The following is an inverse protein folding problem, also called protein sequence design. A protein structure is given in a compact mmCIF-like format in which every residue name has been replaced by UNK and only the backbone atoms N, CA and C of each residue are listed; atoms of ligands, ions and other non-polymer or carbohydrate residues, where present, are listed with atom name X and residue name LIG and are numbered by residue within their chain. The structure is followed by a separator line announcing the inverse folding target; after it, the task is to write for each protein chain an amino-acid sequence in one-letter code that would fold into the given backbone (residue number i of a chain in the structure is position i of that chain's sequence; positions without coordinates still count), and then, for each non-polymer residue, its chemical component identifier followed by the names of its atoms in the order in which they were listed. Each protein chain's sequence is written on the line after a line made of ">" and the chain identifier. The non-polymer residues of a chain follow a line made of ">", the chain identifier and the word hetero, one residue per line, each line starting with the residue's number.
data_IF_095512341000
#
_entry.id   IF_095512341000
#
_cell.length_a   1.000
_cell.length_b   1.000
_cell.length_c   1.000
_cell.angle_alpha   90.00
_cell.angle_beta   90.00
_cell.angle_gamma   90.00
#
_symmetry.space_group_name_H-M   'P 1'
#
loop_
_entity.id
_entity.type
_entity.pdbx_description
1 polymer ?
#
# COMPACT_ATOMS: atom_id res chain seq x y z
N UNK A 1 -2.26 -28.27 -78.61
CA UNK A 1 -1.46 -27.06 -78.64
C UNK A 1 -0.47 -27.59 -77.52
N UNK A 2 0.48 -27.99 -77.16
CA UNK A 2 1.34 -28.35 -76.13
C UNK A 2 1.35 -26.96 -75.44
N UNK A 3 0.77 -26.79 -74.20
CA UNK A 3 1.18 -25.77 -73.29
C UNK A 3 2.59 -26.63 -72.95
N UNK A 4 3.99 -25.95 -73.46
CA UNK A 4 5.13 -25.47 -72.93
C UNK A 4 5.28 -25.08 -71.24
N UNK A 5 4.82 -25.89 -70.22
CA UNK A 5 5.02 -25.25 -68.91
C UNK A 5 6.52 -25.33 -68.51
N UNK A 6 7.08 -23.62 -69.13
CA UNK A 6 8.51 -23.35 -69.09
C UNK A 6 8.63 -22.91 -67.57
N UNK A 7 9.06 -24.20 -66.74
CA UNK A 7 9.47 -24.26 -65.32
C UNK A 7 10.27 -22.83 -65.15
N UNK A 8 10.03 -21.49 -64.69
CA UNK A 8 10.41 -20.67 -64.57
C UNK A 8 11.71 -20.57 -63.43
N UNK A 9 12.91 -21.00 -63.82
CA UNK A 9 13.94 -21.15 -62.68
C UNK A 9 14.50 -19.54 -62.52
N UNK A 10 14.58 -19.80 -60.42
CA UNK A 10 15.01 -18.74 -60.44
C UNK A 10 16.16 -18.30 -60.62
N UNK A 11 16.28 -16.48 -60.40
CA UNK A 11 17.32 -15.82 -60.97
C UNK A 11 18.16 -15.22 -59.83
N UNK A 12 17.02 -15.32 -58.97
CA UNK A 12 17.93 -14.24 -57.28
C UNK A 12 18.02 -15.09 -55.94
N UNK A 13 18.35 -15.31 -55.29
CA UNK A 13 18.38 -15.79 -53.62
C UNK A 13 17.26 -15.27 -53.11
N UNK A 14 16.92 -14.04 -53.41
CA UNK A 14 15.48 -13.70 -53.29
C UNK A 14 14.12 -14.43 -53.84
N UNK A 15 14.07 -14.83 -54.84
CA UNK A 15 13.52 -15.48 -56.08
C UNK A 15 13.24 -17.15 -55.39
N UNK A 16 14.62 -17.40 -54.68
CA UNK A 16 14.37 -19.50 -54.48
C UNK A 16 14.12 -18.79 -52.85
N UNK A 17 14.30 -17.86 -51.99
CA UNK A 17 13.50 -18.01 -50.50
C UNK A 17 11.87 -17.84 -50.58
N UNK A 18 11.56 -17.21 -51.67
CA UNK A 18 10.02 -16.61 -51.75
C UNK A 18 9.51 -17.99 -52.66
N UNK A 19 10.28 -18.85 -53.49
CA UNK A 19 9.65 -20.36 -53.88
C UNK A 19 10.06 -21.35 -52.31
N UNK A 20 10.68 -21.11 -51.87
CA UNK A 20 10.94 -22.35 -50.78
C UNK A 20 9.68 -21.53 -49.46
N UNK A 21 9.38 -20.20 -49.64
CA UNK A 21 7.87 -19.64 -48.53
C UNK A 21 6.73 -20.13 -48.95
N UNK A 22 6.51 -20.10 -50.25
CA UNK A 22 4.98 -20.23 -50.60
C UNK A 22 4.57 -21.45 -51.62
N UNK A 23 5.21 -22.30 -51.86
CA UNK A 23 5.03 -23.24 -52.76
C UNK A 23 4.21 -24.72 -52.27
N UNK A 24 4.70 -24.43 -50.99
CA UNK A 24 3.94 -25.87 -50.67
C UNK A 24 3.00 -26.00 -51.25
N UNK A 25 2.06 -25.50 -51.26
CA UNK A 25 0.60 -25.84 -51.82
C UNK A 25 0.27 -26.29 -53.35
N UNK A 26 1.52 -25.62 -54.14
CA UNK A 26 1.44 -26.19 -55.67
C UNK A 26 2.37 -26.80 -55.88
N UNK A 27 3.42 -27.31 -55.05
CA UNK A 27 4.53 -28.43 -54.88
C UNK A 27 4.20 -29.14 -53.43
N UNK A 28 3.68 -30.44 -53.57
CA UNK A 28 3.17 -31.26 -51.97
C UNK A 28 4.48 -32.04 -51.91
N UNK A 29 4.83 -31.47 -50.70
CA UNK A 29 6.03 -31.74 -50.04
C UNK A 29 7.36 -31.19 -50.57
N UNK A 30 7.21 -30.17 -50.98
CA UNK A 30 7.96 -28.34 -51.19
C UNK A 30 8.03 -27.37 -49.66
N UNK A 31 8.47 -28.36 -48.80
CA UNK A 31 8.61 -27.10 -47.55
C UNK A 31 9.69 -26.99 -46.92
N UNK A 32 10.05 -26.13 -46.43
CA UNK A 32 11.22 -25.74 -45.48
C UNK A 32 10.57 -26.48 -44.24
N UNK A 33 12.05 -26.90 -43.62
CA UNK A 33 12.19 -27.57 -42.38
C UNK A 33 11.37 -26.91 -41.24
N UNK A 34 10.48 -27.10 -40.26
CA UNK A 34 9.66 -26.43 -39.22
C UNK A 34 10.45 -25.01 -38.48
N UNK A 35 11.83 -25.66 -38.47
CA UNK A 35 12.98 -24.91 -37.57
C UNK A 35 13.35 -23.60 -38.35
N UNK A 36 13.52 -23.31 -39.64
CA UNK A 36 13.74 -22.89 -40.73
C UNK A 36 12.51 -21.97 -41.25
N UNK A 37 11.43 -22.36 -40.93
CA UNK A 37 10.39 -21.79 -41.80
C UNK A 37 9.49 -20.21 -41.37
N UNK A 38 9.80 -19.93 -40.40
CA UNK A 38 9.45 -18.55 -39.39
C UNK A 38 10.94 -17.78 -39.86
N UNK A 39 12.20 -18.00 -40.06
CA UNK A 39 12.85 -17.31 -40.93
C UNK A 39 12.79 -16.70 -42.26
N UNK A 40 12.69 -18.29 -43.49
CA UNK A 40 12.36 -18.37 -44.34
C UNK A 40 10.92 -16.92 -44.78
N UNK A 41 9.77 -17.60 -43.97
CA UNK A 41 9.02 -16.76 -43.89
C UNK A 41 9.43 -15.10 -43.96
N UNK A 42 10.04 -14.74 -43.02
CA UNK A 42 10.46 -13.10 -42.59
C UNK A 42 11.46 -12.80 -43.93
N UNK A 43 12.17 -13.59 -44.01
CA UNK A 43 12.82 -12.99 -45.32
C UNK A 43 11.96 -12.76 -46.19
N UNK A 44 11.49 -13.53 -46.87
CA UNK A 44 10.24 -13.60 -48.29
C UNK A 44 9.33 -11.97 -47.95
N UNK A 45 8.93 -12.05 -46.91
CA UNK A 45 8.11 -10.84 -46.39
C UNK A 45 8.71 -9.87 -46.05
N UNK A 46 10.16 -9.42 -46.14
CA UNK A 46 11.05 -8.50 -46.25
C UNK A 46 10.67 -7.28 -46.99
N UNK A 47 9.69 -6.26 -46.59
CA UNK A 47 9.44 -4.47 -47.09
C UNK A 47 11.03 -4.05 -47.80
N UNK A 48 11.93 -4.33 -46.96
CA UNK A 48 13.20 -3.39 -47.41
C UNK A 48 14.29 -4.05 -47.81
N UNK A 49 15.09 -3.81 -48.76
CA UNK A 49 16.40 -4.66 -48.93
C UNK A 49 17.07 -5.34 -48.02
N UNK A 50 17.28 -6.62 -48.01
CA UNK A 50 18.01 -7.35 -47.10
C UNK A 50 19.90 -6.38 -46.84
N UNK A 51 19.81 -7.19 -45.46
CA UNK A 51 21.41 -6.64 -45.00
C UNK A 51 21.63 -7.28 -45.20
N UNK A 52 24.06 -7.17 -45.21
CA UNK A 52 24.45 -7.93 -45.70
C UNK A 52 24.33 -9.54 -44.85
N UNK A 53 23.99 -9.34 -43.52
CA UNK A 53 24.21 -10.48 -42.83
C UNK A 53 22.66 -11.25 -43.12
N UNK A 54 21.19 -10.62 -43.19
CA UNK A 54 19.90 -11.41 -43.84
C UNK A 54 20.44 -12.13 -45.12
N UNK A 55 21.26 -11.57 -46.23
CA UNK A 55 21.46 -12.02 -47.36
C UNK A 55 22.63 -13.17 -47.00
N UNK A 56 23.61 -13.66 -46.05
CA UNK A 56 24.21 -14.45 -46.05
C UNK A 56 23.84 -15.70 -45.29
N UNK A 57 22.88 -15.09 -44.27
CA UNK A 57 21.62 -16.17 -43.80
C UNK A 57 20.85 -16.93 -44.71
N UNK A 58 20.03 -15.98 -45.88
CA UNK A 58 20.03 -16.73 -47.10
C UNK A 58 20.30 -17.92 -47.67
N UNK A 59 21.74 -17.32 -48.06
CA UNK A 59 22.69 -18.10 -48.90
C UNK A 59 22.65 -19.55 -47.92
N UNK A 60 22.95 -19.51 -46.96
CA UNK A 60 23.24 -21.05 -46.32
C UNK A 60 22.02 -21.29 -45.99
N UNK A 61 20.70 -20.85 -45.79
CA UNK A 61 19.39 -21.50 -46.14
C UNK A 61 19.50 -22.28 -47.38
N UNK A 62 19.30 -21.40 -47.91
CA UNK A 62 19.40 -22.06 -49.82
C UNK A 62 20.35 -23.27 -50.05
N UNK A 63 21.52 -23.25 -49.85
CA UNK A 63 22.43 -24.30 -49.73
C UNK A 63 21.70 -25.32 -49.49
N UNK A 64 21.33 -25.35 -47.95
CA UNK A 64 21.06 -26.13 -47.50
C UNK A 64 19.60 -27.36 -47.66
N UNK A 65 18.90 -26.43 -48.71
CA UNK A 65 17.53 -26.89 -49.52
C UNK A 65 17.79 -27.37 -50.59
N UNK A 66 19.12 -27.76 -51.41
CA UNK A 66 19.37 -27.72 -52.72
C UNK A 66 18.80 -28.88 -53.14
N UNK A 67 19.06 -29.71 -52.60
CA UNK A 67 18.59 -31.19 -52.87
C UNK A 67 16.87 -31.25 -53.12
N UNK A 68 16.10 -30.63 -52.39
CA UNK A 68 14.54 -30.20 -52.26
C UNK A 68 14.25 -29.53 -53.82
N UNK A 69 15.09 -28.56 -54.21
CA UNK A 69 15.27 -27.60 -55.41
C UNK A 69 15.42 -28.51 -56.55
N UNK A 70 16.20 -29.73 -56.33
CA UNK A 70 16.59 -30.69 -57.55
C UNK A 70 15.52 -31.56 -57.87
N UNK A 71 14.79 -31.86 -56.62
CA UNK A 71 13.49 -32.90 -56.56
C UNK A 71 12.64 -32.61 -57.14
N UNK A 72 12.45 -31.26 -57.82
CA UNK A 72 11.35 -30.27 -58.49
C UNK A 72 11.80 -29.85 -60.07
N UNK A 73 12.70 -30.35 -60.32
CA UNK A 73 13.84 -29.45 -61.73
C UNK A 73 14.10 -28.37 -61.24
N UNK A 74 14.59 -27.62 -60.49
CA UNK A 74 15.20 -26.69 -60.23
C UNK A 74 16.10 -26.27 -59.98
N UNK A 75 17.37 -26.04 -60.74
CA UNK A 75 18.63 -25.63 -60.21
C UNK A 75 19.22 -24.47 -60.00
N UNK A 76 19.67 -24.66 -58.93
CA UNK A 76 20.19 -23.24 -57.97
C UNK A 76 21.56 -23.29 -58.02
N UNK A 77 22.22 -24.45 -58.69
CA UNK A 77 23.84 -24.44 -58.37
C UNK A 77 24.74 -23.22 -59.08
N UNK A 78 24.53 -22.16 -59.76
CA UNK A 78 25.02 -21.14 -60.18
C UNK A 78 25.08 -20.25 -58.93
N UNK A 79 23.45 -20.20 -58.32
CA UNK A 79 22.83 -19.14 -57.56
C UNK A 79 23.94 -19.63 -56.26
N UNK A 80 23.94 -20.76 -56.08
CA UNK A 80 24.95 -21.23 -54.23
C UNK A 80 26.08 -20.79 -54.23
N UNK A 81 26.76 -21.09 -55.92
CA UNK A 81 28.20 -20.44 -56.12
C UNK A 81 28.71 -19.39 -56.37
N UNK A 82 28.07 -18.52 -57.18
CA UNK A 82 27.76 -17.26 -57.26
C UNK A 82 26.69 -16.40 -56.37
N UNK A 83 25.96 -16.17 -55.68
CA UNK A 83 24.65 -15.21 -55.08
C UNK A 83 24.43 -14.44 -56.10
N UNK A 84 23.20 -14.12 -56.59
CA UNK A 84 22.73 -12.86 -56.81
C UNK A 84 21.41 -12.60 -55.77
N UNK A 85 20.91 -11.09 -55.66
CA UNK A 85 20.41 -10.73 -55.01
C UNK A 85 19.59 -9.55 -55.99
N UNK A 86 18.19 -9.53 -55.57
CA UNK A 86 17.16 -8.71 -55.92
C UNK A 86 17.61 -7.39 -55.86
N UNK A 87 18.03 -6.94 -55.19
CA UNK A 87 18.32 -5.35 -54.58
C UNK A 87 19.91 -5.30 -53.86
N UNK A 88 20.17 -4.14 -53.76
CA UNK A 88 21.66 -3.96 -53.39
C UNK A 88 21.75 -4.47 -51.74
N UNK A 89 22.20 -4.48 -50.71
CA UNK A 89 22.52 -4.55 -49.55
C UNK A 89 22.00 -2.96 -48.62
N UNK A 90 21.23 -3.15 -47.85
CA UNK A 90 20.96 -2.02 -47.20
C UNK A 90 22.07 -1.76 -45.88
N UNK A 91 23.03 -0.58 -45.71
CA UNK A 91 23.51 -0.11 -44.73
C UNK A 91 22.79 0.35 -43.45
N UNK A 92 23.21 -0.17 -42.38
CA UNK A 92 22.61 0.14 -41.04
C UNK A 92 23.34 1.41 -40.71
N UNK A 93 22.90 2.03 -39.71
CA UNK A 93 23.12 2.77 -39.21
C UNK A 93 23.43 2.04 -37.73
N UNK A 94 25.14 2.08 -37.49
CA UNK A 94 25.44 1.34 -35.99
C UNK A 94 25.39 2.48 -35.23
N UNK A 95 25.18 4.49 -34.56
CA UNK A 95 25.49 5.16 -34.27
C UNK A 95 24.17 5.00 -33.03
N UNK A 96 25.14 5.01 -32.05
CA UNK A 96 24.47 5.18 -30.80
C UNK A 96 24.41 6.39 -30.12
N UNK A 97 22.95 6.99 -29.84
CA UNK A 97 22.92 8.29 -29.07
C UNK A 97 21.61 8.27 -28.15
N UNK A 98 21.58 9.10 -27.39
CA UNK A 98 20.55 9.69 -26.09
C UNK A 98 20.73 11.07 -26.42
N UNK A 99 19.18 11.41 -26.11
CA UNK A 99 19.03 12.67 -26.19
C UNK A 99 17.92 13.39 -24.99
N UNK A 100 18.09 14.27 -24.46
CA UNK A 100 16.54 14.90 -23.99
C UNK A 100 15.75 15.83 -24.91
N UNK A 101 14.81 15.83 -25.18
CA UNK A 101 13.68 16.75 -26.14
C UNK A 101 12.42 17.03 -24.99
N UNK A 102 12.18 18.42 -25.49
CA UNK A 102 10.72 18.49 -25.07
C UNK A 102 9.79 18.00 -26.79
N UNK A 103 8.47 17.79 -26.34
CA UNK A 103 7.63 17.84 -27.46
C UNK A 103 6.80 18.47 -27.69
N UNK A 104 5.89 19.00 -28.44
CA UNK A 104 4.99 19.49 -29.01
C UNK A 104 4.21 20.33 -27.89
N UNK A 105 4.04 18.86 -27.05
CA UNK A 105 2.67 19.17 -25.63
C UNK A 105 3.78 19.50 -24.14
N UNK A 106 4.76 20.23 -24.65
CA UNK A 106 5.51 20.50 -23.20
C UNK A 106 6.34 19.53 -22.71
N UNK A 107 6.06 18.05 -22.79
CA UNK A 107 6.53 17.44 -21.97
C UNK A 107 7.84 17.02 -22.36
N UNK A 108 8.52 16.29 -21.33
CA UNK A 108 10.14 16.24 -21.27
C UNK A 108 10.12 14.58 -21.64
N UNK A 109 11.13 14.20 -22.56
CA UNK A 109 11.41 12.52 -23.18
C UNK A 109 12.95 12.39 -23.28
N UNK A 110 12.94 11.21 -22.99
CA UNK A 110 14.57 10.95 -23.45
C UNK A 110 14.33 9.56 -24.32
N UNK A 111 14.88 10.12 -25.41
CA UNK A 111 15.12 9.72 -26.60
C UNK A 111 16.42 8.02 -26.73
N UNK A 112 16.50 7.36 -27.26
CA UNK A 112 17.28 6.07 -27.62
C UNK A 112 17.55 5.79 -28.89
N UNK A 113 18.21 6.27 -29.60
CA UNK A 113 18.42 5.47 -30.86
C UNK A 113 19.74 4.62 -31.11
N UNK A 114 19.94 3.34 -31.45
CA UNK A 114 20.99 2.41 -31.25
C UNK A 114 20.09 1.08 -32.41
N UNK A 115 20.90 0.26 -32.90
CA UNK A 115 20.47 -0.20 -33.87
C UNK A 115 20.70 -1.64 -32.83
N UNK A 116 19.25 -2.85 -33.43
CA UNK A 116 19.17 -3.79 -32.65
C UNK A 116 20.26 -4.95 -31.99
N UNK A 117 20.17 -4.49 -30.46
CA UNK A 117 20.59 -5.41 -29.12
C UNK A 117 20.17 -5.74 -28.20
N UNK A 118 19.51 -7.42 -28.45
CA UNK A 118 19.01 -8.03 -27.71
C UNK A 118 19.52 -7.51 -25.94
N UNK A 119 20.36 -7.11 -25.66
CA UNK A 119 21.08 -7.33 -24.27
C UNK A 119 20.34 -6.20 -23.78
N UNK A 120 20.49 -4.87 -25.06
CA UNK A 120 20.34 -3.34 -24.23
C UNK A 120 18.50 -3.46 -24.44
N UNK A 121 18.01 -3.95 -24.91
CA UNK A 121 16.44 -4.07 -25.25
C UNK A 121 16.08 -4.50 -24.02
N UNK A 122 16.91 -5.79 -23.26
CA UNK A 122 16.30 -6.52 -22.27
C UNK A 122 16.65 -5.92 -21.11
N UNK A 123 17.66 -4.86 -20.84
CA UNK A 123 17.95 -4.00 -19.74
C UNK A 123 16.98 -2.70 -20.22
N UNK A 124 16.46 -2.05 -21.21
CA UNK A 124 15.57 -1.20 -20.77
C UNK A 124 13.81 -1.72 -20.91
N UNK A 125 13.58 -3.18 -20.74
CA UNK A 125 12.46 -3.85 -20.93
C UNK A 125 12.07 -3.72 -19.24
N UNK A 126 13.53 -4.44 -18.68
CA UNK A 126 12.99 -4.54 -16.82
C UNK A 126 12.84 -3.16 -16.11
N UNK A 127 13.23 -1.84 -17.11
CA UNK A 127 12.80 -0.97 -16.15
C UNK A 127 11.00 -1.00 -16.40
N UNK A 128 10.25 -1.44 -17.31
CA UNK A 128 8.97 -1.73 -17.48
C UNK A 128 8.55 -2.47 -17.10
N UNK A 129 8.80 -3.76 -16.18
CA UNK A 129 8.46 -5.02 -15.66
C UNK A 129 7.34 -4.51 -14.33
N UNK A 130 7.10 -5.01 -13.92
CA UNK A 130 6.27 -5.09 -12.35
C UNK A 130 7.10 -4.89 -11.47
N UNK A 131 8.09 -5.11 -11.35
CA UNK A 131 9.60 -5.31 -10.75
C UNK A 131 10.29 -3.73 -9.92
N UNK A 132 9.79 -3.09 -11.18
CA UNK A 132 10.28 -1.42 -10.47
C UNK A 132 9.33 -0.16 -10.59
N UNK A 133 8.11 -0.57 -10.83
CA UNK A 133 6.82 0.25 -10.87
C UNK A 133 6.51 1.43 -11.45
N UNK A 134 7.41 1.73 -12.97
CA UNK A 134 7.27 2.57 -13.50
C UNK A 134 5.61 2.56 -14.54
N UNK A 135 4.72 3.74 -14.49
CA UNK A 135 3.36 3.78 -15.32
C UNK A 135 3.25 3.06 -16.31
N UNK A 136 2.31 2.57 -17.19
CA UNK A 136 2.33 2.51 -18.26
C UNK A 136 2.37 3.90 -19.25
N UNK A 137 3.08 3.59 -20.62
CA UNK A 137 3.32 4.22 -21.55
C UNK A 137 4.77 5.37 -20.87
N UNK A 138 5.52 5.12 -20.01
CA UNK A 138 6.37 5.86 -19.59
C UNK A 138 7.39 5.38 -19.89
N UNK A 139 7.54 4.21 -21.16
CA UNK A 139 8.75 3.66 -21.82
C UNK A 139 8.05 3.10 -23.27
N UNK A 140 8.37 3.65 -24.69
CA UNK A 140 7.40 3.50 -25.61
C UNK A 140 8.91 3.06 -26.86
N UNK A 141 8.83 2.26 -27.52
CA UNK A 141 9.60 2.16 -28.56
C UNK A 141 8.25 2.01 -30.10
N UNK A 142 9.29 2.88 -30.44
CA UNK A 142 8.73 3.60 -32.56
C UNK A 142 9.36 2.35 -33.20
N UNK A 143 8.42 1.26 -33.52
CA UNK A 143 9.33 0.45 -34.70
C UNK A 143 9.85 0.98 -36.44
N UNK A 144 9.10 1.86 -36.48
CA UNK A 144 9.36 2.62 -37.78
C UNK A 144 10.63 3.62 -37.79
N UNK A 145 10.68 4.42 -36.55
CA UNK A 145 11.80 5.37 -36.50
C UNK A 145 13.13 4.42 -35.64
N UNK A 146 12.77 3.20 -35.16
CA UNK A 146 13.72 2.26 -34.24
C UNK A 146 14.36 2.91 -33.34
N UNK A 147 12.92 3.50 -32.89
CA UNK A 147 13.60 4.65 -31.76
C UNK A 147 12.90 4.25 -30.12
N UNK A 148 13.59 4.25 -29.21
CA UNK A 148 13.32 4.15 -27.68
C UNK A 148 12.66 5.08 -26.86
N UNK A 149 11.40 5.73 -26.73
CA UNK A 149 11.76 6.91 -25.78
C UNK A 149 10.66 6.35 -24.40
N UNK A 150 11.52 7.86 -23.82
CA UNK A 150 10.89 7.31 -22.39
C UNK A 150 10.77 8.55 -21.83
N UNK A 151 9.56 9.18 -20.64
CA UNK A 151 8.96 10.32 -19.98
C UNK A 151 10.28 10.49 -18.63
N UNK A 152 10.28 11.95 -18.94
CA UNK A 152 11.35 12.34 -18.18
C UNK A 152 11.29 12.31 -16.52
N UNK A 153 11.98 11.56 -15.37
CA UNK A 153 12.06 11.30 -14.09
C UNK A 153 13.66 10.95 -13.60
N UNK A 154 13.46 11.17 -12.30
CA UNK A 154 14.34 10.56 -11.52
C UNK A 154 15.17 9.16 -12.11
N UNK A 155 13.98 8.28 -11.88
CA UNK A 155 14.42 7.14 -12.36
C UNK A 155 15.06 6.72 -13.63
N UNK A 156 13.69 7.16 -14.66
CA UNK A 156 14.05 7.29 -16.15
C UNK A 156 15.28 7.54 -16.49
N UNK A 157 15.88 8.67 -16.07
CA UNK A 157 17.53 9.82 -15.95
C UNK A 157 18.42 8.54 -15.68
N UNK A 158 18.11 8.49 -14.46
CA UNK A 158 19.14 7.37 -13.71
C UNK A 158 19.62 6.30 -14.31
N UNK A 159 18.61 5.08 -14.60
CA UNK A 159 19.14 3.71 -15.11
C UNK A 159 19.06 4.05 -16.91
N UNK A 160 18.86 5.39 -17.78
CA UNK A 160 19.01 4.89 -18.99
C UNK A 160 20.45 5.83 -19.07
N UNK A 161 20.55 7.11 -18.48
CA UNK A 161 22.01 7.64 -18.47
C UNK A 161 23.06 6.40 -18.22
N UNK A 162 23.32 5.57 -17.22
CA UNK A 162 23.40 4.24 -16.89
C UNK A 162 23.85 3.72 -17.48
N UNK A 163 22.97 3.14 -18.52
CA UNK A 163 23.21 2.33 -19.90
C UNK A 163 23.73 2.91 -20.93
N UNK A 164 23.54 4.44 -21.02
CA UNK A 164 24.01 5.45 -21.89
C UNK A 164 25.97 4.97 -21.60
N UNK A 165 26.46 5.19 -21.05
CA UNK A 165 27.48 5.36 -20.11
C UNK A 165 28.13 3.98 -20.19
N UNK A 166 27.90 3.23 -20.00
CA UNK A 166 27.68 1.71 -19.83
C UNK A 166 28.09 0.93 -21.11
N UNK A 167 27.25 1.48 -22.30
CA UNK A 167 26.98 0.81 -23.68
C UNK A 167 27.94 1.73 -25.10
N UNK A 168 28.54 2.81 -24.41
CA UNK A 168 29.38 3.58 -24.97
C UNK A 168 28.26 4.59 -26.22
N UNK A 169 27.21 5.56 -25.28
CA UNK A 169 26.46 5.89 -26.53
C UNK A 169 26.64 7.44 -26.23
N UNK A 170 26.69 8.15 -27.87
CA UNK A 170 26.68 9.48 -27.85
C UNK A 170 25.91 10.50 -26.94
N UNK A 171 25.97 11.23 -26.37
CA UNK A 171 25.14 12.23 -25.37
C UNK A 171 25.14 13.58 -26.52
N UNK A 172 24.12 13.76 -27.19
CA UNK A 172 23.48 14.56 -27.72
C UNK A 172 23.53 16.01 -26.23
N UNK A 173 22.39 15.27 -25.45
CA UNK A 173 22.59 16.16 -24.36
C UNK A 173 23.47 15.84 -23.19
N UNK A 174 24.85 16.60 -23.00
CA UNK A 174 25.73 16.32 -21.83
C UNK A 174 24.99 16.68 -20.26
N UNK A 175 23.93 17.48 -20.34
CA UNK A 175 23.52 17.56 -18.99
C UNK A 175 22.53 16.42 -18.67
N UNK A 176 22.23 15.29 -19.32
CA UNK A 176 21.98 13.91 -18.42
C UNK A 176 22.80 13.48 -17.38
N UNK A 177 24.17 13.95 -17.98
CA UNK A 177 25.05 12.96 -17.40
C UNK A 177 25.32 13.83 -15.82
N UNK A 178 25.10 15.40 -15.42
CA UNK A 178 25.44 16.15 -14.70
C UNK A 178 23.59 15.52 -14.00
N UNK A 179 22.67 15.77 -14.21
CA UNK A 179 21.51 15.00 -13.60
C UNK A 179 21.88 13.89 -12.84
N UNK A 180 22.50 12.98 -13.78
CA UNK A 180 22.70 11.12 -13.13
C UNK A 180 23.20 11.24 -12.04
N UNK A 181 24.47 12.06 -12.15
CA UNK A 181 25.16 12.51 -10.79
C UNK A 181 24.78 13.23 -9.94
N UNK A 182 24.08 14.08 -10.11
CA UNK A 182 22.79 14.56 -8.79
C UNK A 182 21.82 13.87 -8.46
N UNK A 183 21.13 13.23 -9.16
CA UNK A 183 20.38 11.79 -8.95
C UNK A 183 21.12 10.49 -7.89
N UNK A 184 22.08 10.03 -8.48
CA UNK A 184 23.07 9.16 -7.59
C UNK A 184 23.67 9.55 -6.52
N UNK A 185 23.64 11.27 -6.39
CA UNK A 185 24.21 11.71 -4.79
C UNK A 185 22.86 11.30 -3.86
N UNK A 186 21.64 11.65 -4.57
CA UNK A 186 20.35 11.11 -4.05
C UNK A 186 19.62 9.81 -3.50
N UNK A 187 20.18 8.76 -4.53
CA UNK A 187 19.96 7.55 -4.17
C UNK A 187 20.83 7.43 -3.05
N UNK A 188 22.02 7.49 -2.81
CA UNK A 188 23.10 7.39 -1.92
C UNK A 188 22.43 7.88 -0.57
N UNK A 189 20.76 8.17 -0.11
CA UNK A 189 20.38 8.24 0.51
C UNK A 189 20.04 7.07 1.14
N UNK A 190 21.00 6.66 2.53
CA UNK A 190 21.02 5.73 3.38
C UNK A 190 19.27 5.78 3.88
N UNK A 191 18.54 4.63 4.05
CA UNK A 191 17.59 4.62 4.67
C UNK A 191 17.53 4.89 5.90
N UNK A 192 16.80 6.03 6.56
CA UNK A 192 16.26 6.83 7.80
C UNK A 192 16.59 5.95 9.17
N UNK A 193 17.13 6.06 10.21
CA UNK A 193 17.34 5.31 10.84
C UNK A 193 17.40 5.96 12.44
N UNK A 194 16.54 5.95 13.07
CA UNK A 194 16.42 6.37 14.69
C UNK A 194 17.06 5.67 15.45
N UNK A 195 18.17 5.83 16.54
CA UNK A 195 18.74 5.29 17.69
C UNK A 195 18.77 5.89 18.88
N UNK A 196 18.32 5.13 19.84
CA UNK A 196 18.87 5.76 20.87
C UNK A 196 20.20 6.20 22.03
N UNK A 197 20.48 7.17 21.71
CA UNK A 197 22.07 7.63 22.14
C UNK A 197 22.16 8.83 22.85
N UNK A 198 22.92 8.45 24.00
CA UNK A 198 23.41 9.56 25.52
C UNK A 198 21.53 10.26 25.92
N UNK A 199 20.42 9.07 26.01
CA UNK A 199 19.39 9.18 26.85
C UNK A 199 18.38 9.82 25.14
N UNK A 200 18.73 10.49 24.37
CA UNK A 200 18.12 11.25 23.37
C UNK A 200 17.87 9.76 22.01
N UNK A 201 16.65 10.30 21.47
CA UNK A 201 16.43 9.34 20.28
C UNK A 201 17.01 10.48 18.72
N UNK A 202 17.84 10.25 18.26
CA UNK A 202 18.91 11.05 17.04
C UNK A 202 18.59 10.37 15.90
N UNK A 203 18.41 10.78 14.76
CA UNK A 203 17.50 10.31 13.79
C UNK A 203 18.93 10.42 12.73
N UNK A 204 19.12 9.67 11.86
CA UNK A 204 20.22 9.50 10.90
C UNK A 204 19.60 8.97 9.23
N UNK A 205 20.66 9.62 8.31
CA UNK A 205 20.20 9.75 6.53
C UNK A 205 18.14 10.40 6.88
N UNK A 206 18.42 11.67 8.14
CA UNK A 206 16.94 12.10 7.93
C UNK A 206 17.01 13.39 6.82
N UNK A 207 16.35 13.69 6.11
CA UNK A 207 16.29 15.60 5.70
C UNK A 207 16.39 16.23 6.99
N UNK A 208 16.72 17.58 6.82
CA UNK A 208 17.17 18.67 7.41
C UNK A 208 15.35 18.68 8.23
N UNK A 209 14.22 19.38 7.08
CA UNK A 209 12.97 19.36 7.45
C UNK A 209 12.48 18.50 8.59
N UNK A 210 12.62 16.99 7.97
CA UNK A 210 12.17 16.00 9.37
C UNK A 210 12.67 16.73 10.99
N UNK A 211 14.19 16.51 10.61
CA UNK A 211 14.60 16.94 12.06
C UNK A 211 14.00 18.28 12.79
N UNK A 212 13.41 19.35 12.28
CA UNK A 212 13.04 20.52 12.45
C UNK A 212 11.76 20.10 12.81
N UNK A 213 10.96 19.04 12.36
CA UNK A 213 9.66 18.85 12.34
C UNK A 213 9.60 18.24 13.53
N UNK A 214 10.26 17.04 13.73
CA UNK A 214 10.82 16.52 15.33
C UNK A 214 11.05 17.13 16.48
N UNK A 215 12.02 18.10 16.10
CA UNK A 215 12.25 18.64 17.63
C UNK A 215 10.96 20.00 17.78
N UNK A 216 10.52 20.03 17.20
CA UNK A 216 9.30 20.79 17.86
C UNK A 216 8.07 20.60 17.79
N UNK A 217 8.03 19.37 17.27
CA UNK A 217 6.90 18.48 18.16
C UNK A 217 6.79 17.34 18.59
N UNK A 218 8.08 16.58 18.86
CA UNK A 218 8.02 15.75 19.72
C UNK A 218 9.25 15.43 20.69
N UNK A 219 10.43 16.35 20.46
CA UNK A 219 11.82 16.06 21.25
C UNK A 219 11.06 16.32 22.57
N UNK A 220 10.36 16.75 23.34
CA UNK A 220 10.22 17.61 24.03
C UNK A 220 9.02 16.80 25.07
N UNK A 221 8.63 15.82 24.35
CA UNK A 221 7.82 15.02 24.97
C UNK A 221 8.17 13.91 25.91
N UNK A 222 7.57 12.70 26.64
CA UNK A 222 8.47 11.83 27.41
C UNK A 222 8.66 11.11 26.07
N UNK A 223 9.72 9.86 26.86
CA UNK A 223 10.37 8.84 25.93
C UNK A 223 9.92 8.05 25.17
N UNK A 224 8.49 7.63 25.92
CA UNK A 224 7.60 6.90 25.81
C UNK A 224 6.12 7.21 24.16
N UNK A 225 6.30 8.38 24.38
CA UNK A 225 5.44 9.38 23.17
C UNK A 225 6.47 9.46 22.19
N UNK A 226 7.48 9.68 22.21
CA UNK A 226 8.48 9.70 21.27
C UNK A 226 8.58 8.47 20.82
N UNK A 227 9.05 7.56 21.23
CA UNK A 227 8.79 5.81 20.94
C UNK A 227 7.30 5.77 20.32
N UNK A 228 6.44 5.91 20.77
CA UNK A 228 4.58 6.30 19.71
C UNK A 228 4.69 6.84 18.90
N UNK A 229 5.12 7.60 18.45
CA UNK A 229 5.30 9.03 17.58
C UNK A 229 6.22 8.28 15.97
N UNK A 230 7.01 7.36 16.63
CA UNK A 230 8.15 6.71 15.32
C UNK A 230 7.10 6.02 14.21
N UNK A 231 6.24 5.56 14.36
CA UNK A 231 5.70 4.80 13.60
C UNK A 231 4.57 6.23 12.76
N UNK A 232 4.87 6.92 12.81
CA UNK A 232 4.06 8.11 11.65
C UNK A 232 5.12 8.36 10.54
N UNK A 233 6.07 7.80 10.60
CA UNK A 233 7.57 8.19 10.09
C UNK A 233 8.02 6.28 9.59
N UNK A 234 7.54 5.25 9.63
CA UNK A 234 8.01 4.08 9.77
C UNK A 234 9.68 4.03 9.91
N UNK A 235 9.46 4.56 11.49
CA UNK A 235 11.06 4.63 12.03
C UNK A 235 10.83 3.39 13.30
N UNK A 236 12.07 2.47 13.51
CA UNK A 236 11.67 1.87 14.92
C UNK A 236 13.02 2.69 15.62
N UNK A 237 13.11 2.44 17.23
CA UNK A 237 13.92 2.56 17.99
C UNK A 237 14.24 1.46 18.55
N UNK A 238 15.20 0.99 19.14
CA UNK A 238 15.93 -0.02 20.43
C UNK A 238 16.00 0.76 21.75
N UNK A 239 15.36 0.97 22.59
CA UNK A 239 15.68 1.64 23.89
C UNK A 239 15.41 0.48 25.11
N UNK A 240 16.17 1.06 26.16
CA UNK A 240 16.18 0.35 27.61
C UNK A 240 15.25 0.54 28.38
N UNK A 241 14.22 0.09 27.85
CA UNK A 241 12.74 0.97 29.02
C UNK A 241 12.14 -0.78 29.58
N UNK A 242 11.61 -0.76 30.60
CA UNK A 242 10.99 -1.68 31.62
C UNK A 242 9.66 -2.36 30.54
N UNK A 243 9.67 -3.52 30.58
CA UNK A 243 8.32 -4.08 29.60
C UNK A 243 7.10 -3.91 30.20
N UNK A 244 6.73 -2.80 29.88
CA UNK A 244 5.35 -2.12 30.16
C UNK A 244 4.25 -2.41 29.53
N UNK A 245 2.70 -2.31 29.54
CA UNK A 245 1.74 -2.06 28.66
C UNK A 245 1.95 -1.10 27.75
N UNK A 246 2.53 0.29 28.22
CA UNK A 246 2.51 1.26 27.81
C UNK A 246 4.02 1.47 26.65
N UNK A 247 4.55 0.66 26.54
CA UNK A 247 5.43 0.84 25.74
C UNK A 247 5.67 -0.87 24.79
N UNK A 248 5.20 -1.41 25.27
CA UNK A 248 4.34 -2.44 24.64
C UNK A 248 3.32 -1.75 23.09
N UNK A 249 2.35 -0.92 23.73
CA UNK A 249 1.52 0.17 22.95
C UNK A 249 2.64 1.17 21.95
N UNK A 250 3.75 1.58 22.49
CA UNK A 250 4.55 2.08 21.62
C UNK A 250 5.26 1.78 20.71
N UNK A 251 5.54 0.61 21.18
CA UNK A 251 6.99 -0.23 20.05
C UNK A 251 5.90 -0.94 19.07
N UNK A 252 4.91 -1.08 18.84
CA UNK A 252 3.69 -1.78 17.90
C UNK A 252 4.05 -1.35 16.35
N UNK A 253 4.30 -1.90 15.23
CA UNK A 253 4.34 -1.46 14.22
C UNK A 253 3.05 -0.53 13.48
N UNK A 254 1.92 -1.32 14.43
CA UNK A 254 0.20 -0.71 13.80
C UNK A 254 -0.39 0.52 15.08
N UNK A 255 -1.03 0.65 14.15
CA UNK A 255 -1.97 1.90 14.85
C UNK A 255 -2.95 1.13 15.63
N UNK A 256 -3.69 -0.06 14.66
CA UNK A 256 -4.52 -0.49 15.76
C UNK A 256 -3.51 -1.30 16.46
N UNK A 257 -3.99 -1.74 17.68
CA UNK A 257 -3.43 -2.57 19.15
C UNK A 257 -4.84 -3.21 19.66
N UNK A 258 -4.43 -5.02 19.54
CA UNK A 258 -5.63 -5.50 20.63
C UNK A 258 -4.78 -6.03 22.27
N UNK A 259 -5.23 -5.92 22.86
CA UNK A 259 -4.89 -5.91 24.46
C UNK A 259 -6.19 -7.17 24.72
N UNK A 260 -5.87 -8.20 25.34
CA UNK A 260 -6.57 -8.96 25.92
C UNK A 260 -6.80 -8.63 27.64
N UNK A 261 -8.27 -8.77 27.42
CA UNK A 261 -9.08 -7.97 28.85
C UNK A 261 -8.85 -9.28 29.93
N UNK A 262 -8.60 -10.72 29.65
CA UNK A 262 -8.51 -11.52 30.67
C UNK A 262 -6.99 -11.78 31.12
N UNK A 263 -6.02 -10.85 30.39
CA UNK A 263 -4.75 -10.81 31.08
C UNK A 263 -4.27 -9.50 31.64
N UNK A 264 -4.73 -8.29 31.14
CA UNK A 264 -4.52 -6.84 31.22
C UNK A 264 -5.67 -6.43 32.06
N UNK A 265 -5.69 -5.56 33.19
CA UNK A 265 -6.53 -4.88 34.29
C UNK A 265 -6.75 -3.55 33.77
N UNK A 266 -8.00 -2.90 33.59
CA UNK A 266 -8.50 -1.89 33.48
C UNK A 266 -7.34 -1.03 33.81
N UNK A 267 -7.00 -0.55 35.23
CA UNK A 267 -6.10 0.12 35.77
C UNK A 267 -4.62 0.23 34.89
N UNK A 268 -3.90 -0.96 34.75
CA UNK A 268 -2.46 -0.92 33.41
C UNK A 268 -3.21 -0.14 31.91
N UNK A 269 -4.52 -0.50 31.50
CA UNK A 269 -4.64 0.54 30.72
C UNK A 269 -4.88 1.60 30.74
N UNK A 270 -5.47 2.36 31.72
CA UNK A 270 -5.57 4.01 32.04
C UNK A 270 -4.70 4.25 32.49
N UNK A 271 -3.77 3.44 33.05
CA UNK A 271 -2.40 4.41 33.19
C UNK A 271 -1.40 4.39 31.83
N UNK A 272 -1.30 3.37 30.66
CA UNK A 272 -1.25 3.43 29.84
C UNK A 272 -1.47 4.56 28.62
N UNK A 273 -2.81 4.63 28.70
CA UNK A 273 -3.64 6.20 28.19
C UNK A 273 -3.02 7.33 28.54
N UNK A 274 -2.67 7.56 30.12
CA UNK A 274 -1.80 8.77 30.28
C UNK A 274 -0.65 8.45 30.44
N UNK A 275 0.10 7.77 30.34
CA UNK A 275 1.67 7.46 30.25
C UNK A 275 2.26 8.31 28.74
N UNK A 276 1.36 7.07 27.34
CA UNK A 276 0.90 7.27 25.84
C UNK A 276 0.14 9.51 25.35
N UNK A 277 -0.75 10.49 26.68
CA UNK A 277 -1.54 10.90 25.75
C UNK A 277 -2.08 10.45 25.38
N UNK A 278 -3.50 9.51 25.28
CA UNK A 278 -3.67 9.00 24.04
C UNK A 278 -5.55 9.51 23.84
N UNK A 279 -5.38 10.49 25.30
CA UNK A 279 -6.73 11.75 25.23
C UNK A 279 -6.72 12.62 24.22
N UNK A 280 -7.87 13.23 23.18
CA UNK A 280 -9.23 12.46 23.42
C UNK A 280 -9.68 10.89 23.08
N UNK A 281 -10.38 9.97 24.02
CA UNK A 281 -10.60 9.13 23.75
C UNK A 281 -12.24 8.81 23.40
N UNK A 282 -12.19 8.28 22.21
CA UNK A 282 -13.57 8.03 21.64
C UNK A 282 -14.16 6.64 21.95
N UNK A 283 -14.80 6.40 22.58
CA UNK A 283 -15.67 4.98 22.83
C UNK A 283 -16.72 4.78 22.12
N UNK A 284 -17.07 4.09 21.39
CA UNK A 284 -18.51 3.57 20.32
C UNK A 284 -18.87 2.71 21.43
N UNK A 285 -20.08 2.57 21.90
CA UNK A 285 -20.67 1.52 22.38
C UNK A 285 -21.93 1.23 21.72
N UNK A 286 -22.19 0.10 21.08
CA UNK A 286 -22.79 -1.15 20.28
C UNK A 286 -23.94 -1.52 21.24
N UNK A 287 -23.69 -1.66 22.45
CA UNK A 287 -24.80 -2.35 23.81
C UNK A 287 -26.24 -2.22 22.99
N UNK A 288 -27.07 -2.86 23.02
CA UNK A 288 -28.21 -2.70 23.94
C UNK A 288 -28.24 -2.91 25.55
N UNK A 289 -28.31 -1.59 25.83
CA UNK A 289 -28.89 -1.15 27.49
C UNK A 289 -30.06 -2.05 27.91
N UNK A 290 -30.83 -2.78 27.67
CA UNK A 290 -31.81 -3.60 27.93
C UNK A 290 -31.22 -4.96 28.31
N UNK A 291 -29.95 -5.35 28.10
CA UNK A 291 -29.10 -6.33 28.95
C UNK A 291 -28.21 -6.27 29.95
N UNK A 292 -28.53 -6.73 31.42
CA UNK A 292 -27.64 -6.28 32.28
C UNK A 292 -26.21 -6.49 32.28
N UNK A 293 -25.65 -7.54 31.53
CA UNK A 293 -23.65 -7.80 31.42
C UNK A 293 -23.09 -6.88 30.38
N UNK A 294 -23.94 -5.86 29.66
CA UNK A 294 -23.62 -4.79 28.93
C UNK A 294 -24.23 -3.08 29.94
N UNK A 295 -24.87 -3.47 30.75
CA UNK A 295 -24.75 -2.52 31.74
C UNK A 295 -23.62 -2.54 32.89
N UNK A 296 -23.41 -3.56 33.31
CA UNK A 296 -22.51 -4.06 34.32
C UNK A 296 -20.88 -4.13 33.25
N UNK A 297 -20.87 -4.06 32.31
CA UNK A 297 -19.84 -3.55 32.01
C UNK A 297 -19.40 -2.08 31.56
N UNK A 298 -20.12 -1.52 30.89
CA UNK A 298 -20.18 -0.03 31.06
C UNK A 298 -20.54 0.12 32.41
N UNK A 299 -21.23 -0.48 33.54
CA UNK A 299 -20.45 0.52 35.01
C UNK A 299 -19.41 -0.06 35.33
N UNK A 300 -18.74 -0.96 35.28
CA UNK A 300 -16.83 -1.11 35.68
C UNK A 300 -16.19 -0.09 34.77
N UNK A 301 -16.67 -0.19 33.76
CA UNK A 301 -15.61 1.19 32.84
C UNK A 301 -15.78 2.52 33.86
N UNK A 302 -16.81 2.82 33.99
CA UNK A 302 -17.28 3.80 34.53
C UNK A 302 -16.62 3.98 36.37
N UNK A 303 -16.67 3.02 37.04
CA UNK A 303 -16.11 2.99 38.34
C UNK A 303 -14.38 3.11 37.96
N UNK A 304 -13.71 2.53 36.79
CA UNK A 304 -12.76 2.58 36.59
C UNK A 304 -12.01 3.84 36.64
N UNK A 305 -12.61 4.79 35.76
CA UNK A 305 -12.42 5.84 35.16
C UNK A 305 -13.08 6.74 37.07
N UNK A 306 -13.74 6.63 37.21
CA UNK A 306 -14.18 7.08 38.52
C UNK A 306 -12.74 7.26 39.59
N UNK A 307 -11.90 6.34 39.49
CA UNK A 307 -10.83 6.37 40.38
C UNK A 307 -9.82 7.24 40.14
N UNK A 308 -10.02 7.86 38.81
CA UNK A 308 -8.67 8.71 38.16
C UNK A 308 -8.97 9.72 38.04
N UNK A 309 -10.32 9.81 37.38
CA UNK A 309 -10.85 11.25 37.17
C UNK A 309 -12.45 11.78 37.22
N UNK A 310 -12.23 12.83 37.63
CA UNK A 310 -13.92 13.65 37.79
C UNK A 310 -14.82 13.22 36.63
N UNK A 311 -15.64 12.31 36.99
CA UNK A 311 -16.87 12.40 35.63
C UNK A 311 -17.41 13.22 34.88
N UNK A 312 -17.91 14.60 35.77
CA UNK A 312 -18.47 16.10 35.73
C UNK A 312 -17.65 16.35 34.15
N UNK A 313 -16.35 16.72 35.27
CA UNK A 313 -15.63 17.02 33.89
C UNK A 313 -14.88 16.36 32.79
N UNK A 314 -14.66 15.17 32.75
CA UNK A 314 -13.49 14.21 32.09
C UNK A 314 -14.05 13.38 30.94
N UNK A 315 -15.28 12.98 31.14
CA UNK A 315 -16.50 12.21 30.66
C UNK A 315 -17.29 13.30 29.99
N UNK A 316 -17.82 12.87 29.21
CA UNK A 316 -18.78 13.27 28.29
C UNK A 316 -20.06 11.86 27.42
N UNK A 317 -21.29 12.02 27.25
CA UNK A 317 -21.92 11.17 26.91
C UNK A 317 -22.71 11.58 25.89
N UNK A 318 -22.70 11.30 24.22
CA UNK A 318 -23.49 10.94 23.20
C UNK A 318 -24.75 10.70 22.99
N UNK A 319 -24.87 10.24 24.12
CA UNK A 319 -26.74 9.35 24.39
C UNK A 319 -27.22 8.99 25.44
N UNK A 320 -28.35 9.31 25.53
CA UNK A 320 -29.11 9.00 27.38
C UNK A 320 -29.54 7.63 27.47
N UNK A 321 -29.69 6.88 28.07
CA UNK A 321 -30.11 5.66 28.77
C UNK A 321 -31.42 5.97 29.63
N UNK A 322 -32.45 4.85 29.15
CA UNK A 322 -33.74 4.89 29.46
C UNK A 322 -33.55 5.20 31.29
N UNK A 323 -34.44 5.60 31.99
CA UNK A 323 -34.62 5.23 33.79
C UNK A 323 -34.64 4.10 33.73
N UNK A 324 -34.06 2.83 34.31
CA UNK A 324 -34.29 1.85 34.98
C UNK A 324 -35.62 1.79 36.13
N UNK A 325 -36.72 1.17 35.83
CA UNK A 325 -38.04 0.22 36.57
C UNK A 325 -37.75 0.17 37.85
N UNK A 326 -37.97 0.35 39.19
CA UNK A 326 -37.73 0.25 39.85
C UNK A 326 -38.44 -1.54 39.69
N UNK A 327 -38.20 -2.21 40.76
CA UNK A 327 -38.87 -4.00 41.03
C UNK A 327 -39.97 -4.10 41.28
N UNK A 328 -41.60 -4.37 40.82
CA UNK A 328 -42.52 -4.19 41.45
C UNK A 328 -42.51 -5.04 42.75
N UNK A 329 -41.86 -5.75 42.96
CA UNK A 329 -41.51 -6.54 44.01
C UNK A 329 -40.62 -5.49 45.46
N UNK A 330 -40.35 -4.61 45.01
CA UNK A 330 -39.68 -3.66 45.99
C UNK A 330 -40.43 -2.75 47.06
N UNK A 331 -40.77 -3.44 48.15
CA UNK A 331 -41.24 -2.96 49.15
C UNK A 331 -40.65 -2.19 50.56
N UNK A 332 -40.62 -1.02 50.72
CA UNK A 332 -39.91 -0.82 51.58
C UNK A 332 -40.31 -1.35 53.10
N UNK A 333 -39.70 -2.28 53.38
CA UNK A 333 -39.57 -2.57 54.78
C UNK A 333 -39.62 -1.59 55.60
N UNK A 334 -40.48 -1.41 56.53
CA UNK A 334 -40.75 -0.13 57.36
C UNK A 334 -39.41 -0.47 58.45
N UNK A 335 -38.46 0.15 58.54
CA UNK A 335 -37.47 0.32 60.12
C UNK A 335 -38.70 0.25 60.81
N UNK A 336 -38.62 -0.66 62.01
CA UNK A 336 -39.36 -0.35 63.38
C UNK A 336 -38.66 0.63 63.56
N UNK A 337 -38.64 1.87 63.72
CA UNK A 337 -37.91 2.88 64.89
C UNK A 337 -39.40 3.62 64.63
N UNK A 338 -39.33 3.91 66.10
CA UNK A 338 -40.52 4.59 66.72
C UNK A 338 -40.05 6.36 65.97
N UNK A 339 -41.51 6.62 65.59
CA UNK A 339 -41.36 8.37 65.35
C UNK A 339 -40.58 9.04 64.71
N UNK A 340 -41.43 9.59 63.99
CA UNK A 340 -41.12 11.18 63.12
C UNK A 340 -39.19 11.32 62.48
N UNK A 341 -40.03 11.47 60.76
CA UNK A 341 -39.29 11.49 59.91
C UNK A 341 -38.65 11.12 58.55
N UNK A 342 -39.15 10.32 57.75
CA UNK A 342 -38.90 9.19 56.71
C UNK A 342 -38.04 9.73 56.15
N UNK A 343 -37.04 9.75 56.09
CA UNK A 343 -36.03 9.61 54.77
C UNK A 343 -35.57 8.60 54.57
N UNK A 344 -35.89 8.80 53.38
CA UNK A 344 -35.78 7.51 52.52
C UNK A 344 -34.44 7.04 51.94
N UNK A 345 -34.06 5.80 53.04
CA UNK A 345 -32.40 5.44 52.37
C UNK A 345 -32.90 4.10 51.24
N UNK A 346 -32.45 3.86 49.96
CA UNK A 346 -32.65 2.73 49.26
C UNK A 346 -31.42 2.08 49.57
N UNK A 347 -30.95 1.95 50.71
CA UNK A 347 -29.90 0.99 51.60
C UNK A 347 -30.62 -0.27 52.13
N UNK A 348 -31.82 -0.18 52.19
CA UNK A 348 -32.20 -1.03 53.40
C UNK A 348 -33.14 -2.07 52.74
N UNK A 349 -33.57 -2.59 51.50
CA UNK A 349 -34.83 -2.95 50.92
C UNK A 349 -34.14 -4.62 50.12
N UNK A 350 -34.83 -5.44 50.60
CA UNK A 350 -34.60 -6.50 50.57
C UNK A 350 -35.31 -7.26 49.40
N UNK A 351 -35.10 -7.53 48.25
CA UNK A 351 -36.09 -7.87 46.79
C UNK A 351 -35.99 -9.12 46.90
N UNK A 352 -37.13 -10.25 46.34
CA UNK A 352 -36.96 -11.61 45.77
C UNK A 352 -37.47 -11.67 44.39
N UNK A 353 -36.90 -11.55 43.46
CA UNK A 353 -36.85 -11.94 42.21
C UNK A 353 -37.03 -10.58 41.02
N UNK A 354 -36.42 -10.55 40.07
CA UNK A 354 -36.75 -9.80 39.15
C UNK A 354 -35.55 -8.36 39.42
N UNK A 355 -34.17 -7.62 38.93
CA UNK A 355 -33.46 -7.36 39.27
C UNK A 355 -32.78 -7.14 40.58
N UNK A 356 -31.21 -7.57 41.24
CA UNK A 356 -30.95 -7.34 42.52
C UNK A 356 -30.96 -5.72 42.45
N UNK A 357 -31.26 -4.72 43.95
CA UNK A 357 -30.85 -3.42 44.17
C UNK A 357 -30.04 -3.18 43.91
N UNK A 358 -29.00 -3.82 43.77
CA UNK A 358 -27.65 -3.51 43.46
C UNK A 358 -27.44 -2.79 42.03
N UNK A 359 -27.77 -3.79 40.76
CA UNK A 359 -27.79 -2.98 39.34
C UNK A 359 -29.01 -2.56 39.33
N UNK A 360 -30.17 -1.87 40.23
CA UNK A 360 -31.01 -0.99 40.01
C UNK A 360 -30.00 0.49 40.18
N UNK A 361 -29.38 0.21 41.14
CA UNK A 361 -28.58 1.58 41.46
C UNK A 361 -27.75 1.96 41.01
N UNK A 362 -26.78 1.17 39.94
CA UNK A 362 -25.64 1.11 38.99
C UNK A 362 -26.59 1.45 37.65
N UNK A 363 -27.56 0.91 37.59
CA UNK A 363 -27.99 1.68 36.09
C UNK A 363 -28.74 3.30 36.76
N UNK A 364 -29.53 2.99 37.61
CA UNK A 364 -29.77 4.38 37.97
C UNK A 364 -28.70 5.48 38.23
N UNK A 365 -27.28 4.98 38.93
CA UNK A 365 -26.37 6.11 38.51
C UNK A 365 -26.05 6.62 36.99
N UNK A 366 -25.95 5.45 36.30
CA UNK A 366 -25.36 5.59 34.71
C UNK A 366 -26.52 6.51 34.05
N UNK A 367 -27.96 5.72 34.15
CA UNK A 367 -28.99 7.46 33.94
C UNK A 367 -28.30 8.54 33.94
N UNK A 368 -28.62 8.72 34.94
CA UNK A 368 -27.79 10.12 35.91
C UNK A 368 -27.09 10.94 35.38
N UNK A 369 -25.75 10.31 34.94
CA UNK A 369 -24.28 10.24 34.60
C UNK A 369 -24.37 10.48 32.91
N UNK A 370 -25.24 9.44 32.35
CA UNK A 370 -25.95 9.90 30.72
C UNK A 370 -26.22 11.34 30.25
N UNK A 371 -27.74 11.35 31.43
CA UNK A 371 -28.63 12.81 31.33
C UNK A 371 -27.86 14.11 31.25
N UNK A 372 -26.34 13.87 32.47
CA UNK A 372 -25.97 15.37 33.01
C UNK A 372 -24.75 15.81 32.35
N UNK A 373 -24.18 14.58 31.60
CA UNK A 373 -22.52 14.86 31.36
C UNK A 373 -22.62 14.84 29.99
N UNK A 374 -22.99 16.17 29.46
CA UNK A 374 -22.99 16.01 27.61
C UNK A 374 -22.11 16.78 27.12
N UNK A 375 -21.40 18.03 27.95
CA UNK A 375 -20.85 18.89 27.49
C UNK A 375 -19.05 18.17 26.85
N UNK A 376 -18.91 18.83 26.40
CA UNK A 376 -17.89 18.18 25.23
C UNK A 376 -16.46 19.49 24.92
N UNK A 377 -15.11 19.40 25.95
CA UNK A 377 -14.13 20.75 25.63
C UNK A 377 -12.64 20.22 26.30
N UNK A 378 -11.87 21.04 26.20
CA UNK A 378 -10.63 20.81 26.69
C UNK A 378 -10.32 19.56 27.46
N UNK A 379 -11.09 19.85 28.64
CA UNK A 379 -10.67 18.88 29.73
C UNK A 379 -11.20 17.44 29.45
N UNK A 380 -12.08 17.13 28.39
CA UNK A 380 -12.86 16.10 28.31
C UNK A 380 -11.73 14.79 28.31
N UNK A 381 -11.53 13.78 28.32
CA UNK A 381 -10.78 12.66 28.30
C UNK A 381 -11.63 11.77 27.59
N UNK A 382 -12.93 11.55 27.92
CA UNK A 382 -13.43 10.49 27.60
C UNK A 382 -14.89 10.71 26.84
N UNK A 383 -15.27 9.74 25.92
CA UNK A 383 -16.30 10.38 25.00
C UNK A 383 -17.17 9.46 24.54
N UNK A 384 -18.21 9.10 24.99
CA UNK A 384 -18.91 7.64 24.76
C UNK A 384 -19.92 7.76 23.81
N UNK A 385 -20.18 7.54 22.85
CA UNK A 385 -20.74 7.84 21.77
C UNK A 385 -21.81 6.30 21.38
N UNK A 386 -23.02 6.34 20.69
CA UNK A 386 -24.06 5.27 20.39
C UNK A 386 -24.78 5.72 18.95
N UNK A 387 -24.89 5.14 18.01
CA UNK A 387 -25.78 5.30 16.88
C UNK A 387 -25.28 6.64 16.10
N UNK A 388 -24.48 7.78 16.61
CA UNK A 388 -24.71 9.06 15.96
C UNK A 388 -23.70 9.77 16.43
N UNK A 389 -22.97 10.81 15.90
CA UNK A 389 -22.17 11.49 16.15
C UNK A 389 -22.58 12.83 16.69
N UNK A 390 -22.46 12.71 18.44
CA UNK A 390 -23.57 14.39 19.09
C UNK A 390 -22.93 15.54 18.75
N UNK A 391 -23.84 16.47 18.80
CA UNK A 391 -23.58 18.11 18.12
C UNK A 391 -23.16 18.57 19.14
N UNK A 392 -23.00 18.35 20.23
CA UNK A 392 -22.08 19.01 21.08
C UNK A 392 -20.36 18.05 20.71
N UNK A 393 -20.29 17.02 20.82
CA UNK A 393 -18.78 16.65 19.89
C UNK A 393 -18.38 17.64 18.63
N UNK A 394 -19.18 18.18 17.72
CA UNK A 394 -19.12 18.48 16.70
C UNK A 394 -19.18 19.94 16.65
N UNK A 395 -19.69 20.76 17.66
CA UNK A 395 -19.54 22.15 17.99
C UNK A 395 -18.24 22.62 19.02
N UNK A 396 -17.78 21.50 19.44
CA UNK A 396 -16.60 21.72 20.60
C UNK A 396 -15.34 22.02 19.32
N UNK A 397 -15.44 21.56 18.47
CA UNK A 397 -13.95 21.59 17.56
C UNK A 397 -13.21 20.74 17.82
N UNK A 398 -13.51 19.75 19.12
CA UNK A 398 -12.06 18.84 19.57
C UNK A 398 -12.59 17.03 18.55
N UNK A 399 -11.23 16.85 18.30
CA UNK A 399 -10.54 15.75 17.64
C UNK A 399 -10.35 14.84 18.38
N UNK A 400 -10.69 13.51 18.72
CA UNK A 400 -10.54 12.35 19.37
C UNK A 400 -9.66 11.91 18.48
N UNK A 401 -7.70 11.60 19.42
CA UNK A 401 -7.04 10.94 19.21
C UNK A 401 -6.62 9.67 19.10
N UNK A 402 -7.83 8.94 20.13
CA UNK A 402 -7.43 7.60 20.17
C UNK A 402 -9.20 6.64 20.20
N UNK A 403 -9.52 5.94 19.17
CA UNK A 403 -10.56 4.93 19.38
C UNK A 403 -10.40 3.52 20.43
N UNK A 404 -11.35 3.28 21.02
CA UNK A 404 -11.22 2.55 22.54
C UNK A 404 -12.44 1.56 21.89
N UNK A 405 -12.45 0.25 21.66
CA UNK A 405 -13.35 -0.72 21.11
C UNK A 405 -13.21 -1.60 22.03
N UNK A 406 -13.98 -1.50 23.17
CA UNK A 406 -14.13 -2.86 24.56
C UNK A 406 -15.70 -2.98 24.70
N UNK A 407 -16.51 -2.23 24.61
CA UNK A 407 -17.72 -2.81 25.43
C UNK A 407 -19.06 -3.04 23.80
N UNK A 408 -19.30 -4.42 23.94
CA UNK A 408 -19.55 -4.90 22.92
C UNK A 408 -19.08 -5.95 22.82
N UNK A 409 -18.28 -6.86 23.20
CA UNK A 409 -17.73 -8.16 22.76
C UNK A 409 -16.88 -7.68 21.89
N UNK A 410 -15.82 -6.77 21.20
CA UNK A 410 -14.79 -6.66 20.58
C UNK A 410 -15.14 -6.57 19.45
N UNK A 411 -16.58 -6.98 18.62
CA UNK A 411 -16.66 -7.53 17.24
C UNK A 411 -17.74 -5.86 16.88
N UNK A 412 -16.81 -5.10 16.92
CA UNK A 412 -17.73 -3.54 16.65
C UNK A 412 -18.45 -3.93 15.21
N UNK A 413 -19.75 -3.30 14.89
CA UNK A 413 -20.15 -3.35 13.83
C UNK A 413 -20.77 -1.51 13.76
N UNK A 414 -20.39 -0.64 13.55
CA UNK A 414 -20.78 0.75 13.31
C UNK A 414 -21.83 0.49 12.56
N UNK A 415 -23.07 0.88 14.28
CA UNK A 415 -24.69 0.97 13.11
C UNK A 415 -24.79 2.44 12.24
N UNK A 416 -23.67 3.06 12.03
CA UNK A 416 -23.56 4.67 11.76
C UNK A 416 -22.14 4.75 11.01
N UNK A 417 -22.28 4.67 9.18
CA UNK A 417 -21.16 5.06 8.58
C UNK A 417 -20.37 6.34 9.22
N UNK A 418 -20.61 7.39 10.20
CA UNK A 418 -20.41 8.42 10.05
C UNK A 418 -18.84 8.15 11.36
N UNK A 419 -19.66 7.72 12.09
CA UNK A 419 -18.62 6.90 13.77
C UNK A 419 -18.10 5.97 12.89
N UNK A 420 -17.88 5.34 12.10
CA UNK A 420 -16.73 4.54 11.28
C UNK A 420 -16.09 5.28 10.40
N UNK A 421 -16.15 6.32 9.94
CA UNK A 421 -15.05 7.16 9.16
C UNK A 421 -14.36 7.96 10.41
N UNK A 422 -14.90 8.48 11.48
CA UNK A 422 -14.39 8.98 12.89
C UNK A 422 -13.54 8.33 13.25
N UNK A 423 -13.73 6.73 13.56
CA UNK A 423 -12.75 5.66 14.22
C UNK A 423 -11.67 5.50 13.72
N UNK A 424 -12.15 5.50 12.22
CA UNK A 424 -10.94 4.95 11.16
C UNK A 424 -10.18 6.78 10.89
N UNK A 425 -10.43 7.61 11.14
CA UNK A 425 -9.11 8.93 11.63
C UNK A 425 -8.89 9.23 12.91
N UNK A 426 -9.11 8.01 13.59
CA UNK A 426 -8.40 8.30 14.75
C UNK A 426 -6.48 7.60 14.45
N UNK A 427 -5.99 8.29 15.16
CA UNK A 427 -4.80 8.24 15.48
C UNK A 427 -4.21 6.56 15.74
N UNK A 428 -5.01 6.44 16.61
CA UNK A 428 -4.69 4.76 17.58
C UNK A 428 -6.00 4.18 17.35
N UNK A 429 -6.18 3.01 17.77
CA UNK A 429 -7.32 2.29 17.89
C UNK A 429 -7.27 0.89 18.53
N UNK A 430 -7.68 1.16 19.57
CA UNK A 430 -7.59 -0.04 20.98
C UNK A 430 -8.42 -0.97 20.97
N UNK A 431 -8.61 -2.09 21.08
CA UNK A 431 -9.20 -3.61 21.13
C UNK A 431 -8.92 -3.98 22.54
N UNK A 432 -9.99 -3.83 23.42
CA UNK A 432 -10.05 -4.38 24.36
C UNK A 432 -10.85 -5.66 24.91
N UNK A 433 -10.44 -6.77 24.36
CA UNK A 433 -12.05 -7.55 24.49
C UNK A 433 -11.17 -8.79 24.93
N UNK A 434 -12.02 -10.10 24.68
CA UNK A 434 -11.59 -11.29 25.30
C UNK A 434 -11.04 -11.94 24.02
N UNK A 435 -11.45 -11.81 22.58
CA UNK A 435 -11.86 -12.25 21.67
C UNK A 435 -10.98 -10.95 20.51
N UNK A 436 -9.35 -12.13 20.07
CA UNK A 436 -9.22 -10.58 19.18
C UNK A 436 -10.15 -10.38 17.92
N UNK A 437 -9.86 -9.14 17.48
CA UNK A 437 -10.65 -9.16 16.70
C UNK A 437 -9.87 -9.81 14.79
N UNK A 438 -11.09 -9.54 13.93
CA UNK A 438 -10.50 -10.15 12.76
C UNK A 438 -10.10 -9.21 12.08
N UNK A 439 -9.41 -7.95 12.26
CA UNK A 439 -9.12 -7.05 11.03
C UNK A 439 -7.78 -7.44 10.63
N UNK A 440 -7.08 -7.12 9.33
CA UNK A 440 -5.68 -7.43 9.06
C UNK A 440 -5.43 -6.06 9.61
N UNK A 441 -3.86 -6.08 10.08
CA UNK A 441 -2.76 -5.01 10.85
C UNK A 441 -3.41 -4.58 11.90
N UNK A 442 -3.46 -5.80 13.10
CA UNK A 442 -3.79 -5.22 14.76
C UNK A 442 -2.74 -6.14 15.14
N UNK A 443 -1.88 -5.19 15.70
CA UNK A 443 -1.01 -5.69 16.82
C UNK A 443 -1.37 -6.51 17.70
N UNK A 444 -0.77 -8.14 18.47
CA UNK A 444 -1.48 -8.52 19.59
C UNK A 444 -0.15 -8.48 20.62
N UNK A 445 -1.02 -7.69 21.67
CA UNK A 445 0.02 -7.24 22.72
C UNK A 445 -0.02 -7.95 23.70
N UNK A 446 0.74 -9.21 23.63
CA UNK A 446 0.27 -10.06 24.54
C UNK A 446 0.98 -9.46 26.15
#
# INVERSE_FOLDING_TARGET
>A
MSISNTKMQPSTINECIDILAYNENLWHGFAPHHKDRKTVISLSESTYPWTEKQAKLAVAIIKRYKTLFSKFDLDIDKLCTFPKFRDPFRVIDYEKSIEQYTNDDNEEFIEFKFPYNKKIINLIRCLRSEKKGLPDNYLQYDGDKKIWTAKVSDVTVYYLTLLAIRYDFKFITPELVETFYEIRQEISYKKPIAKFINNEIKFFNTHQTFNDYWNKNYKNKSLIQQIDSLKLFDLEVDVPVKDTLSYKIAKSNYSSVYINKDKTNLDQLLTSFDELDLFPILIPVTGRFDEEDELDELFTWINAIKQRYDIKTNVAFGFDIEQPKLPETAYPLPKKKYRDEVQMDLDDMEINGTLPMEVYKNSYDLYLYTKSNKWIGDATKFIFVRNRIPRTLIKSGIKPKTALMSIGGGLWSPYSELIQTMVENCNKRVYYSSTKPIEHNVADIK
#
